data_IF_633403298707
#
_entry.id   IF_633403298707
#
_cell.length_a   1.000
_cell.length_b   1.000
_cell.length_c   1.000
_cell.angle_alpha   90.00
_cell.angle_beta   90.00
_cell.angle_gamma   90.00
#
_symmetry.space_group_name_H-M   'P 1'
#
loop_
_entity.id
_entity.type
_entity.pdbx_description
1 polymer ?
#
# COMPACT_ATOMS: atom_id res chain seq x y z
N UNK A 1 -22.54 6.78 -14.85
CA UNK A 1 -22.86 5.58 -14.40
C UNK A 1 -22.34 4.50 -15.86
N UNK A 2 -23.95 5.26 -16.58
CA UNK A 2 -23.82 4.08 -18.34
C UNK A 2 -22.32 4.45 -18.75
N UNK A 3 -21.94 5.67 -18.95
CA UNK A 3 -21.21 6.03 -20.07
C UNK A 3 -19.52 5.07 -19.50
N UNK A 4 -19.46 5.55 -18.08
CA UNK A 4 -18.28 4.09 -17.79
C UNK A 4 -18.69 2.92 -18.13
N UNK A 5 -19.45 2.29 -18.38
CA UNK A 5 -19.70 0.84 -18.36
C UNK A 5 -19.88 0.15 -19.55
N UNK A 6 -20.66 1.04 -20.28
CA UNK A 6 -19.99 1.33 -21.92
C UNK A 6 -18.66 0.68 -22.65
N UNK A 7 -17.80 1.66 -22.04
CA UNK A 7 -16.46 2.04 -21.92
C UNK A 7 -15.34 1.09 -21.11
N UNK A 8 -15.72 0.60 -20.24
CA UNK A 8 -14.72 -0.26 -18.65
C UNK A 8 -15.64 -1.59 -18.49
N UNK A 9 -16.73 -1.74 -18.99
CA UNK A 9 -17.39 -3.02 -18.42
C UNK A 9 -17.59 -2.89 -17.26
N UNK A 10 -17.62 -1.88 -16.35
CA UNK A 10 -17.16 -2.22 -14.68
C UNK A 10 -18.75 -3.28 -14.23
N UNK A 11 -19.56 -3.67 -14.69
CA UNK A 11 -20.28 -4.67 -14.64
C UNK A 11 -19.60 -6.28 -14.38
N UNK A 12 -18.59 -6.56 -15.65
CA UNK A 12 -18.30 -7.95 -15.44
C UNK A 12 -17.38 -7.87 -14.60
N UNK A 13 -16.51 -6.81 -14.26
CA UNK A 13 -15.71 -7.01 -13.14
C UNK A 13 -16.13 -7.11 -11.58
N UNK A 14 -17.69 -6.49 -11.51
CA UNK A 14 -18.13 -6.73 -10.08
C UNK A 14 -19.03 -8.20 -10.25
N UNK A 15 -19.36 -8.55 -11.61
CA UNK A 15 -20.13 -10.32 -11.29
C UNK A 15 -18.47 -11.23 -11.07
N UNK A 16 -17.90 -10.41 -11.77
CA UNK A 16 -16.32 -11.67 -11.68
C UNK A 16 -15.80 -11.79 -9.88
N UNK A 17 -15.90 -10.62 -9.26
CA UNK A 17 -15.64 -10.50 -7.91
C UNK A 17 -16.85 -11.18 -7.14
N UNK A 18 -18.21 -11.16 -7.36
CA UNK A 18 -19.24 -11.49 -6.67
C UNK A 18 -19.30 -12.75 -6.41
N UNK A 19 -19.27 -13.56 -7.97
CA UNK A 19 -18.91 -14.53 -7.83
C UNK A 19 -18.02 -16.04 -6.87
N UNK A 20 -17.29 -14.87 -6.80
CA UNK A 20 -16.07 -15.53 -5.88
C UNK A 20 -15.99 -16.01 -4.28
N UNK A 21 -16.14 -17.26 -4.46
CA UNK A 21 -16.31 -18.08 -2.60
C UNK A 21 -14.98 -18.16 -1.92
N UNK A 22 -15.09 -18.16 -0.69
CA UNK A 22 -13.94 -18.44 0.12
C UNK A 22 -14.31 -20.12 1.06
N UNK A 23 -13.48 -21.34 0.14
CA UNK A 23 -14.26 -22.11 0.91
C UNK A 23 -13.89 -22.92 2.69
N UNK A 24 -14.49 -23.43 3.05
CA UNK A 24 -14.16 -23.87 4.54
C UNK A 24 -13.10 -24.13 5.23
N UNK A 25 -12.19 -24.73 4.39
CA UNK A 25 -10.82 -24.86 5.33
C UNK A 25 -10.06 -23.70 5.01
N UNK A 26 -9.93 -22.70 4.31
CA UNK A 26 -9.14 -21.61 4.77
C UNK A 26 -9.17 -20.71 6.16
N UNK A 27 -7.98 -21.20 6.60
CA UNK A 27 -7.40 -21.07 8.28
C UNK A 27 -7.04 -19.14 8.27
N UNK A 28 -6.85 -18.54 9.54
CA UNK A 28 -6.15 -17.59 9.85
C UNK A 28 -4.96 -17.40 8.89
N UNK A 29 -3.76 -18.41 8.27
CA UNK A 29 -2.36 -18.35 7.83
C UNK A 29 -2.65 -17.59 6.53
N UNK A 30 -4.08 -17.71 5.76
CA UNK A 30 -3.94 -17.58 4.43
C UNK A 30 -3.88 -16.02 4.33
N UNK A 31 -4.80 -15.88 5.77
CA UNK A 31 -4.44 -13.84 6.02
C UNK A 31 -2.95 -13.44 5.61
N UNK A 32 -1.78 -14.25 6.14
CA UNK A 32 -0.68 -14.22 5.85
C UNK A 32 0.09 -13.66 4.83
N UNK A 33 -0.47 -13.93 3.61
CA UNK A 33 -0.10 -13.16 2.28
C UNK A 33 -0.80 -11.89 2.28
N UNK A 34 -1.90 -11.69 2.60
CA UNK A 34 -2.27 -10.15 2.58
C UNK A 34 -2.10 -9.46 3.79
N UNK A 35 -1.43 -10.00 4.80
CA UNK A 35 -0.41 -9.09 5.79
C UNK A 35 0.60 -8.46 5.46
N UNK A 36 1.52 -9.43 4.48
CA UNK A 36 2.62 -9.01 3.76
C UNK A 36 2.60 -7.93 2.49
N UNK A 37 1.41 -8.20 1.99
CA UNK A 37 0.80 -6.82 1.14
C UNK A 37 0.29 -5.44 2.24
N UNK A 38 0.39 -5.42 2.62
CA UNK A 38 -0.41 -4.84 3.73
C UNK A 38 1.20 -3.70 4.50
N UNK A 39 1.94 -4.76 5.06
CA UNK A 39 3.34 -4.29 5.39
C UNK A 39 3.60 -3.05 4.07
N UNK A 40 3.57 -3.79 3.05
CA UNK A 40 4.80 -3.50 1.69
C UNK A 40 3.78 -1.95 1.69
N UNK A 41 2.62 -2.12 1.29
CA UNK A 41 2.07 -0.53 1.27
C UNK A 41 2.10 0.10 2.05
N UNK A 42 2.29 -0.31 3.60
CA UNK A 42 3.16 1.04 4.29
C UNK A 42 4.12 1.04 4.76
N UNK A 43 5.01 0.04 4.09
CA UNK A 43 6.78 0.75 3.48
C UNK A 43 6.74 1.53 2.33
N UNK A 44 5.63 1.09 1.53
CA UNK A 44 5.85 1.68 -0.07
C UNK A 44 5.35 3.57 0.68
N UNK A 45 4.56 3.96 1.38
CA UNK A 45 3.47 5.11 1.55
C UNK A 45 4.99 5.61 2.38
N UNK A 46 4.93 4.93 3.24
CA UNK A 46 5.74 5.59 4.78
C UNK A 46 7.68 5.83 3.92
N UNK A 47 8.54 4.93 3.32
CA UNK A 47 9.08 4.84 2.57
C UNK A 47 9.27 6.26 1.53
N UNK A 48 8.19 6.60 0.56
CA UNK A 48 7.96 7.45 -0.35
C UNK A 48 8.09 8.87 0.29
N UNK A 49 7.25 8.81 1.91
CA UNK A 49 7.05 10.22 2.27
C UNK A 49 8.81 10.79 3.04
N UNK A 50 10.03 9.13 3.19
CA UNK A 50 10.86 9.74 3.61
C UNK A 50 12.24 10.14 2.72
N UNK A 51 12.03 9.93 1.56
CA UNK A 51 12.55 10.96 0.39
C UNK A 51 12.28 11.72 0.28
N UNK A 52 11.12 12.48 0.58
CA UNK A 52 11.49 14.05 0.56
C UNK A 52 12.46 14.38 1.55
N UNK A 53 12.69 14.18 2.34
CA UNK A 53 13.40 14.62 4.10
C UNK A 53 14.65 14.13 3.75
N UNK A 54 14.83 12.85 3.61
CA UNK A 54 16.11 11.64 3.29
C UNK A 54 17.12 12.23 2.54
N UNK A 55 18.74 12.72 2.97
CA UNK A 55 19.93 13.26 2.30
C UNK A 55 20.62 12.05 2.11
N UNK A 56 20.99 11.80 1.11
CA UNK A 56 21.91 10.41 0.20
C UNK A 56 23.52 10.83 0.50
N UNK A 57 23.64 11.20 1.35
CA UNK A 57 25.13 11.90 1.65
C UNK A 57 26.20 11.70 2.57
N UNK A 58 27.16 10.73 2.13
CA UNK A 58 27.66 10.41 4.12
C UNK A 58 27.82 11.83 4.95
N UNK A 59 27.82 12.77 4.90
CA UNK A 59 27.77 13.95 5.78
C UNK A 59 26.37 14.51 6.26
N UNK A 60 25.35 14.16 5.75
CA UNK A 60 24.18 14.65 6.06
C UNK A 60 22.99 13.57 6.03
N UNK A 61 23.42 12.09 6.33
CA UNK A 61 22.25 10.89 6.59
C UNK A 61 22.35 10.90 7.78
N UNK A 62 22.88 10.96 9.01
CA UNK A 62 22.84 11.35 9.74
C UNK A 62 22.10 12.35 10.57
N UNK A 63 21.95 13.50 9.81
CA UNK A 63 21.70 14.77 10.08
C UNK A 63 20.05 14.70 9.93
N UNK A 64 19.99 14.28 8.28
CA UNK A 64 18.42 14.50 7.79
C UNK A 64 17.89 13.69 8.30
N UNK A 65 18.24 12.16 8.88
CA UNK A 65 17.32 11.49 10.05
C UNK A 65 17.11 11.83 11.35
N UNK A 66 17.76 12.86 11.77
CA UNK A 66 17.31 13.27 13.17
C UNK A 66 16.16 14.67 12.66
N UNK A 67 16.43 15.31 11.56
CA UNK A 67 15.45 16.38 11.33
C UNK A 67 14.34 15.52 11.00
N UNK A 68 14.10 14.32 10.25
CA UNK A 68 13.12 14.16 10.30
C UNK A 68 12.10 13.57 11.56
N UNK A 69 13.28 12.84 12.79
CA UNK A 69 12.02 12.74 14.08
C UNK A 69 12.22 13.81 14.63
N UNK A 70 12.39 14.80 14.80
CA UNK A 70 12.39 15.91 15.80
C UNK A 70 12.02 17.29 15.24
N UNK A 71 11.91 17.44 14.12
CA UNK A 71 11.08 18.86 13.47
C UNK A 71 10.23 18.79 11.92
N UNK A 72 9.86 17.23 11.55
CA UNK A 72 8.90 16.70 10.45
C UNK A 72 7.55 16.67 11.19
N UNK A 73 6.56 17.29 10.85
CA UNK A 73 5.11 17.22 11.49
C UNK A 73 4.67 15.83 10.72
N UNK A 74 4.14 15.14 11.44
CA UNK A 74 3.85 13.64 11.02
C UNK A 74 2.26 13.77 11.07
#
# INVERSE_FOLDING_TARGET
>A
YDWFQERLEIQDIADDIGTKYVPPHVNIFYCLGGITLVCFLIQFATGFAMTFYYKPTVAEAYTSVQYLMTDVSF
#
